data_IF_269552949130
#
_entry.id   IF_269552949130
#
_cell.length_a   1.000
_cell.length_b   1.000
_cell.length_c   1.000
_cell.angle_alpha   90.00
_cell.angle_beta   90.00
_cell.angle_gamma   90.00
#
_symmetry.space_group_name_H-M   'P 1'
#
loop_
_entity.id
_entity.type
_entity.pdbx_description
1 polymer ?
#
# COMPACT_ATOMS: atom_id res chain seq x y z
N UNK A 1 6.64 28.60 23.39
CA UNK A 1 6.63 29.77 22.40
C UNK A 1 7.66 29.55 21.34
N UNK A 2 8.65 29.05 21.22
CA UNK A 2 9.73 29.16 20.26
C UNK A 2 9.53 28.26 18.80
N UNK A 3 9.26 26.73 19.66
CA UNK A 3 8.94 25.77 18.75
C UNK A 3 7.30 26.40 17.65
N UNK A 4 6.45 26.60 18.65
CA UNK A 4 5.54 27.21 17.67
C UNK A 4 5.78 28.18 16.80
N UNK A 5 6.60 29.35 16.65
CA UNK A 5 7.54 30.31 16.09
C UNK A 5 7.74 29.55 15.15
N UNK A 6 8.57 28.60 15.12
CA UNK A 6 9.43 28.04 13.87
C UNK A 6 8.82 27.21 13.13
N UNK A 7 7.39 26.69 13.73
CA UNK A 7 6.25 25.92 12.77
C UNK A 7 5.20 27.17 12.31
N UNK A 8 5.36 27.95 12.82
CA UNK A 8 4.28 28.91 11.76
C UNK A 8 5.24 29.27 10.98
N UNK A 9 6.92 29.64 11.03
CA UNK A 9 7.22 30.28 10.04
C UNK A 9 7.59 28.90 8.78
N UNK A 10 7.30 27.56 9.38
CA UNK A 10 7.85 26.80 8.17
C UNK A 10 6.61 26.70 7.68
N UNK A 11 5.33 27.05 7.83
CA UNK A 11 4.10 26.78 7.26
C UNK A 11 3.85 27.82 6.05
N UNK A 12 4.12 29.08 6.70
CA UNK A 12 4.41 30.44 5.71
C UNK A 12 5.26 29.66 4.63
N UNK A 13 6.65 29.88 5.52
CA UNK A 13 7.30 29.68 4.04
C UNK A 13 6.99 28.59 2.67
N UNK A 14 6.26 27.45 3.33
CA UNK A 14 5.76 26.58 1.98
C UNK A 14 4.38 27.59 1.83
N UNK A 15 3.96 28.00 2.02
CA UNK A 15 2.51 28.69 2.03
C UNK A 15 2.82 29.71 0.92
N UNK A 16 3.99 30.56 1.19
CA UNK A 16 4.18 31.60 0.12
C UNK A 16 5.07 31.11 -0.99
N UNK A 17 6.05 29.87 -0.96
CA UNK A 17 6.21 29.37 -2.15
C UNK A 17 5.37 28.62 -3.12
N UNK A 18 4.87 29.28 -3.57
CA UNK A 18 4.01 29.07 -4.81
C UNK A 18 4.63 28.14 -5.25
N UNK A 19 5.44 28.23 -6.26
CA UNK A 19 5.96 27.19 -7.62
C UNK A 19 6.43 26.13 -6.83
N UNK A 20 7.12 26.15 -5.56
CA UNK A 20 7.42 25.14 -5.23
C UNK A 20 6.21 23.98 -4.81
N UNK A 21 5.04 24.63 -4.92
CA UNK A 21 4.15 23.89 -4.02
C UNK A 21 3.19 23.22 -5.11
N UNK A 22 2.73 24.13 -6.20
CA UNK A 22 2.54 23.67 -7.66
C UNK A 22 3.81 22.38 -7.86
N UNK A 23 4.88 22.51 -8.14
CA UNK A 23 5.85 21.37 -8.26
C UNK A 23 5.50 19.84 -7.38
N UNK A 24 4.76 20.26 -6.16
CA UNK A 24 5.63 19.54 -5.26
C UNK A 24 3.54 18.31 -5.19
N UNK A 25 2.53 18.92 -5.49
CA UNK A 25 1.62 19.01 -5.15
C UNK A 25 0.86 18.52 -6.69
N UNK A 26 0.85 19.15 -7.72
CA UNK A 26 0.53 18.92 -9.22
C UNK A 26 0.71 17.26 -9.69
N UNK A 27 2.15 17.01 -9.79
CA UNK A 27 2.41 15.45 -9.83
C UNK A 27 1.72 14.27 -9.08
N UNK A 28 2.01 14.09 -8.08
CA UNK A 28 0.91 13.31 -7.39
C UNK A 28 -0.13 13.11 -7.55
N UNK A 29 -1.65 14.44 -7.92
CA UNK A 29 -2.48 14.44 -7.89
C UNK A 29 -2.80 14.02 -9.64
N UNK A 30 -2.05 14.21 -10.45
CA UNK A 30 -1.97 13.82 -11.82
C UNK A 30 -1.50 12.45 -12.04
N UNK A 31 -0.58 11.87 -10.96
CA UNK A 31 -0.54 10.31 -10.61
C UNK A 31 -1.84 9.51 -10.51
N UNK A 32 -2.69 10.01 -9.80
CA UNK A 32 -3.78 9.01 -9.62
C UNK A 32 -4.59 8.90 -10.53
N UNK A 33 -4.67 10.40 -11.85
CA UNK A 33 -5.63 10.17 -13.32
C UNK A 33 -4.57 8.83 -14.15
N UNK A 34 -3.77 9.34 -14.08
CA UNK A 34 -2.64 8.52 -14.83
C UNK A 34 -3.14 7.12 -14.37
N UNK A 35 -2.61 6.89 -13.12
CA UNK A 35 -2.70 5.16 -12.61
C UNK A 35 -4.58 4.71 -12.57
N UNK A 36 -5.44 5.85 -12.57
CA UNK A 36 -6.61 5.09 -12.31
C UNK A 36 -7.46 4.98 -14.06
N UNK A 37 -6.84 5.29 -15.12
CA UNK A 37 -6.87 4.43 -16.25
C UNK A 37 -5.49 3.74 -16.68
N UNK A 38 -4.49 3.69 -16.27
CA UNK A 38 -3.72 2.88 -16.26
C UNK A 38 -3.82 1.18 -15.68
N UNK A 39 -4.33 0.18 -16.53
CA UNK A 39 -4.84 -0.69 -16.15
C UNK A 39 -3.26 -2.04 -16.24
N UNK A 40 -2.66 -2.65 -15.19
CA UNK A 40 -1.85 -3.50 -15.74
C UNK A 40 -2.19 -4.87 -15.85
N UNK A 41 -1.56 -5.97 -16.24
CA UNK A 41 -2.44 -7.17 -16.15
C UNK A 41 -0.61 -8.36 -15.90
N UNK A 42 -0.99 -8.84 -14.58
CA UNK A 42 0.35 -10.11 -14.48
C UNK A 42 0.06 -10.13 -13.10
N UNK A 43 -0.39 -11.76 -13.27
CA UNK A 43 -0.71 -12.75 -12.00
C UNK A 43 -0.02 -13.39 -11.80
N UNK A 44 0.76 -13.96 -10.72
CA UNK A 44 1.96 -15.24 -10.63
C UNK A 44 1.68 -15.72 -9.13
N UNK A 45 1.89 -17.16 -9.07
CA UNK A 45 2.20 -17.53 -7.34
C UNK A 45 0.96 -17.28 -6.34
N UNK A 46 -0.13 -17.67 -6.68
CA UNK A 46 -1.76 -17.76 -6.37
C UNK A 46 -1.70 -18.91 -5.72
N UNK A 47 -2.01 -19.34 -4.46
CA UNK A 47 -2.63 -20.18 -3.80
C UNK A 47 -3.94 -20.71 -4.04
N UNK A 48 -4.74 -21.69 -3.98
CA UNK A 48 -5.47 -22.10 -4.20
C UNK A 48 -6.36 -23.30 -3.45
N UNK A 49 -7.37 -23.08 -2.53
CA UNK A 49 -8.01 -23.92 -1.91
C UNK A 49 -9.19 -24.79 -3.13
N UNK A 50 -9.38 -26.12 -2.44
CA UNK A 50 -10.11 -26.84 -2.93
C UNK A 50 -11.17 -27.53 -2.33
N UNK A 51 -12.43 -27.16 -2.65
CA UNK A 51 -13.46 -28.00 -1.60
C UNK A 51 -13.87 -28.95 -2.51
N UNK A 52 -12.89 -30.80 -2.72
CA UNK A 52 -14.11 -31.57 -3.47
C UNK A 52 -14.63 -32.49 -2.88
N UNK A 53 -16.23 -32.41 -2.62
CA UNK A 53 -17.07 -33.30 -2.44
C UNK A 53 -17.10 -34.55 -3.29
N UNK A 54 -16.59 -34.30 -4.21
CA UNK A 54 -16.76 -35.56 -5.34
C UNK A 54 -15.65 -36.45 -5.60
N UNK A 55 -15.61 -37.37 -5.68
CA UNK A 55 -14.80 -38.39 -5.65
C UNK A 55 -14.55 -38.89 -7.39
N UNK A 56 -15.51 -38.59 -7.89
CA UNK A 56 -15.36 -39.02 -9.75
C UNK A 56 -13.67 -38.60 -10.45
N UNK A 57 -13.41 -39.22 -11.66
CA UNK A 57 -12.32 -39.10 -11.81
C UNK A 57 -12.37 -37.87 -12.84
N UNK A 58 -13.24 -37.15 -12.99
CA UNK A 58 -13.14 -35.97 -13.71
C UNK A 58 -13.27 -35.00 -12.93
N UNK A 59 -13.53 -34.94 -11.59
CA UNK A 59 -13.05 -34.27 -10.03
C UNK A 59 -11.67 -33.95 -10.17
N UNK A 60 -10.77 -35.39 -10.50
CA UNK A 60 -9.19 -35.29 -9.98
C UNK A 60 -8.12 -35.00 -11.35
N UNK A 61 -8.62 -34.81 -12.89
CA UNK A 61 -8.60 -34.45 -13.88
C UNK A 61 -8.89 -32.78 -13.82
N UNK A 62 -9.74 -32.52 -13.57
CA UNK A 62 -9.79 -30.45 -13.01
C UNK A 62 -8.74 -30.28 -11.92
N UNK A 63 -8.45 -30.68 -11.22
CA UNK A 63 -7.50 -30.29 -9.77
C UNK A 63 -6.19 -30.24 -10.63
N UNK A 64 -5.73 -31.68 -11.37
CA UNK A 64 -4.97 -31.92 -12.07
C UNK A 64 -4.31 -30.90 -12.96
N UNK A 65 -5.29 -30.57 -13.39
CA UNK A 65 -5.31 -29.63 -14.78
C UNK A 65 -4.62 -27.63 -13.93
N UNK A 66 -5.32 -27.47 -12.79
CA UNK A 66 -5.20 -26.37 -12.21
C UNK A 66 -4.03 -26.76 -11.93
N UNK A 67 -3.32 -27.55 -11.12
CA UNK A 67 -2.24 -27.88 -10.23
C UNK A 67 -0.98 -27.59 -12.02
N UNK A 68 -1.04 -27.65 -13.01
CA UNK A 68 -0.27 -27.55 -13.69
C UNK A 68 -0.58 -25.96 -14.31
N UNK A 69 -1.19 -25.00 -13.76
CA UNK A 69 -1.24 -23.57 -14.39
C UNK A 69 0.17 -22.72 -13.87
N UNK A 70 0.39 -22.15 -15.03
CA UNK A 70 1.58 -21.75 -14.33
C UNK A 70 1.25 -20.47 -13.25
N UNK A 71 0.29 -20.26 -13.28
CA UNK A 71 -0.07 -18.97 -11.79
C UNK A 71 -0.53 -19.15 -10.64
N UNK A 72 -0.37 -20.69 -10.58
CA UNK A 72 -0.70 -21.88 -9.60
C UNK A 72 0.39 -21.82 -8.54
N UNK A 73 0.89 -21.82 -7.53
CA UNK A 73 1.86 -22.19 -6.63
C UNK A 73 1.47 -23.24 -6.04
N UNK A 74 0.28 -23.23 -5.28
CA UNK A 74 -0.04 -24.40 -4.29
C UNK A 74 -1.64 -24.72 -4.35
N UNK A 75 -1.94 -26.02 -4.03
CA UNK A 75 -3.60 -25.90 -3.95
C UNK A 75 -3.47 -26.17 -2.51
N UNK A 76 -4.54 -25.65 -1.98
CA UNK A 76 -4.28 -26.55 -0.79
C UNK A 76 -6.09 -27.37 -0.45
N UNK A 77 -6.30 -28.44 -0.04
CA UNK A 77 -7.20 -29.28 0.19
C UNK A 77 -7.90 -29.32 1.59
N UNK A 78 -9.05 -28.47 1.02
CA UNK A 78 -9.84 -28.36 2.65
C UNK A 78 -11.00 -29.12 2.57
N UNK A 79 -11.46 -28.97 3.98
CA UNK A 79 -12.90 -30.52 4.51
C UNK A 79 -14.13 -29.77 4.35
N UNK A 80 -14.03 -27.92 4.84
CA UNK A 80 -15.39 -27.69 4.98
C UNK A 80 -15.51 -26.24 4.10
N UNK A 81 -16.42 -25.73 3.80
CA UNK A 81 -16.48 -23.90 3.21
C UNK A 81 -15.92 -22.83 4.33
N UNK A 82 -16.35 -23.32 5.37
CA UNK A 82 -15.84 -22.65 6.77
C UNK A 82 -14.37 -22.11 6.83
N UNK A 83 -13.30 -23.73 6.78
CA UNK A 83 -12.15 -23.79 6.60
C UNK A 83 -11.92 -22.75 5.17
N UNK A 84 -12.33 -22.89 4.39
CA UNK A 84 -12.29 -21.99 2.77
C UNK A 84 -11.98 -20.64 3.03
N UNK A 85 -13.55 -20.48 3.55
CA UNK A 85 -13.38 -18.97 3.55
C UNK A 85 -12.63 -18.29 5.09
N UNK A 86 -11.86 -19.21 6.23
CA UNK A 86 -10.86 -18.78 7.26
C UNK A 86 -9.69 -18.31 6.39
N UNK A 87 -9.04 -19.33 5.61
CA UNK A 87 -7.50 -18.99 4.22
C UNK A 87 -8.47 -18.41 3.48
N UNK A 88 -9.15 -17.93 3.03
CA UNK A 88 -9.97 -16.93 2.30
C UNK A 88 -9.22 -15.20 3.15
N UNK A 89 -10.37 -15.11 4.19
CA UNK A 89 -10.19 -13.93 5.06
C UNK A 89 -8.80 -13.65 5.69
N UNK A 90 -8.15 -14.98 5.70
CA UNK A 90 -6.32 -14.82 6.49
C UNK A 90 -5.36 -14.46 5.25
N UNK A 91 -5.71 -14.88 3.88
CA UNK A 91 -4.82 -14.27 2.93
C UNK A 91 -4.21 -15.08 2.58
N UNK A 92 -4.44 -16.49 2.95
CA UNK A 92 -3.58 -17.65 2.86
C UNK A 92 -3.81 -18.42 1.46
N UNK A 93 -5.36 -18.42 1.05
CA UNK A 93 -5.79 -18.64 -0.53
C UNK A 93 -6.09 -17.37 -1.23
N UNK A 94 -5.92 -17.14 -2.48
CA UNK A 94 -6.63 -16.27 -3.29
C UNK A 94 -7.97 -16.67 -3.55
N UNK A 95 -8.51 -17.80 -4.21
CA UNK A 95 -8.97 -18.68 -4.53
C UNK A 95 -9.65 -19.78 -3.94
N UNK A 96 -11.15 -19.75 -3.85
CA UNK A 96 -11.56 -21.63 -3.77
C UNK A 96 -12.56 -21.84 -4.72
N UNK A 97 -12.42 -22.93 -5.09
CA UNK A 97 -13.13 -23.70 -5.83
C UNK A 97 -13.90 -25.05 -5.35
N UNK A 98 -15.03 -24.91 -4.79
CA UNK A 98 -15.89 -25.98 -4.48
C UNK A 98 -16.58 -26.93 -5.69
N UNK A 99 -16.41 -28.05 -5.88
CA UNK A 99 -16.90 -29.00 -6.55
C UNK A 99 -17.67 -29.99 -5.68
N UNK A 100 -19.21 -30.15 -6.17
CA UNK A 100 -20.54 -30.59 -5.25
C UNK A 100 -20.23 -31.87 -5.98
N UNK A 101 -20.87 -32.79 -5.43
CA UNK A 101 -21.13 -34.17 -5.10
C UNK A 101 -21.69 -34.70 -6.88
N UNK A 102 -21.10 -35.43 -7.52
CA UNK A 102 -22.31 -36.23 -8.50
C UNK A 102 -22.34 -34.86 -9.50
N UNK A 103 -21.88 -33.62 -9.84
CA UNK A 103 -22.02 -32.25 -10.60
C UNK A 103 -22.05 -32.75 -11.78
N UNK A 104 -21.45 -33.91 -12.35
CA UNK A 104 -21.04 -34.05 -13.99
C UNK A 104 -22.85 -34.86 -13.97
N UNK A 105 -23.52 -35.51 -13.02
CA UNK A 105 -24.63 -36.32 -13.51
C UNK A 105 -25.90 -35.44 -12.79
N UNK A 106 -26.00 -34.99 -12.07
CA UNK A 106 -26.72 -33.71 -11.76
C UNK A 106 -26.73 -32.45 -12.11
N UNK A 107 -26.02 -32.01 -12.82
CA UNK A 107 -25.66 -30.54 -13.73
C UNK A 107 -25.60 -29.54 -12.89
N UNK A 108 -24.95 -29.81 -11.36
CA UNK A 108 -24.58 -28.71 -10.45
C UNK A 108 -23.21 -27.71 -10.87
N UNK A 109 -23.49 -26.79 -10.50
CA UNK A 109 -22.82 -25.54 -11.05
C UNK A 109 -21.23 -26.31 -9.61
N UNK A 110 -20.43 -25.43 -11.10
CA UNK A 110 -18.60 -25.24 -10.12
C UNK A 110 -19.09 -24.49 -9.35
N UNK A 111 -18.99 -24.26 -8.06
CA UNK A 111 -18.67 -23.11 -7.27
C UNK A 111 -17.29 -22.57 -6.79
N UNK A 112 -16.87 -21.23 -7.81
CA UNK A 112 -15.75 -20.36 -7.95
C UNK A 112 -16.23 -19.08 -6.86
N UNK A 113 -14.99 -19.38 -6.07
CA UNK A 113 -14.95 -17.82 -5.56
C UNK A 113 -14.09 -17.64 -5.01
N UNK A 114 -13.43 -15.97 -5.95
CA UNK A 114 -12.62 -15.43 -5.92
C UNK A 114 -12.51 -13.82 -4.89
N UNK A 115 -10.65 -13.95 -4.72
CA UNK A 115 -10.85 -12.53 -3.54
C UNK A 115 -11.11 -11.34 -4.22
N UNK A 116 -11.71 -10.68 -4.50
CA UNK A 116 -12.08 -9.35 -5.50
C UNK A 116 -11.33 -8.51 -4.92
N UNK A 117 -10.17 -8.65 -3.97
CA UNK A 117 -9.81 -7.19 -3.32
C UNK A 117 -8.30 -7.20 -4.48
N UNK A 118 -8.20 -8.23 -4.88
CA UNK A 118 -7.31 -8.15 -6.51
C UNK A 118 -8.55 -8.37 -7.47
N UNK A 119 -9.05 -7.49 -8.02
CA UNK A 119 -10.07 -7.77 -8.89
C UNK A 119 -9.48 -8.31 -10.34
N UNK A 120 -8.38 -8.03 -10.75
CA UNK A 120 -7.52 -7.71 -12.21
C UNK A 120 -7.05 -9.19 -11.84
N UNK A 121 -6.84 -9.99 -10.66
CA UNK A 121 -6.03 -11.35 -10.17
C UNK A 121 -7.07 -12.10 -10.42
N UNK A 122 -8.21 -11.48 -9.86
CA UNK A 122 -9.72 -12.98 -10.11
C UNK A 122 -10.17 -12.52 -11.79
N UNK A 123 -10.09 -11.59 -12.26
CA UNK A 123 -10.64 -11.46 -13.72
C UNK A 123 -9.26 -12.47 -14.47
N UNK A 124 -8.07 -12.82 -14.37
CA UNK A 124 -7.32 -13.47 -15.26
C UNK A 124 -7.40 -14.73 -14.39
N UNK A 125 -7.68 -15.20 -13.11
CA UNK A 125 -8.52 -16.60 -12.70
C UNK A 125 -9.56 -17.16 -13.33
N UNK A 126 -10.50 -16.27 -12.95
CA UNK A 126 -11.60 -16.24 -13.58
C UNK A 126 -11.50 -16.85 -15.25
N UNK A 127 -11.15 -15.85 -16.58
CA UNK A 127 -10.77 -15.85 -17.75
C UNK A 127 -10.39 -17.85 -17.89
N UNK A 128 -9.30 -17.82 -17.16
CA UNK A 128 -8.51 -19.15 -17.15
C UNK A 128 -9.17 -20.34 -16.70
N UNK A 129 -9.83 -20.23 -15.73
CA UNK A 129 -11.29 -21.47 -14.93
C UNK A 129 -12.11 -21.35 -16.13
N UNK A 130 -12.49 -20.52 -16.71
CA UNK A 130 -13.40 -20.62 -17.97
C UNK A 130 -13.22 -21.19 -18.93
N UNK A 131 -11.85 -20.75 -19.34
CA UNK A 131 -11.12 -21.54 -20.53
C UNK A 131 -10.94 -22.86 -20.09
N UNK A 132 -10.33 -23.25 -19.37
CA UNK A 132 -10.09 -24.83 -18.86
C UNK A 132 -11.52 -25.61 -18.66
N UNK A 133 -12.25 -25.33 -18.57
CA UNK A 133 -13.66 -25.83 -18.38
C UNK A 133 -14.14 -25.91 -19.37
N UNK A 134 -14.38 -25.26 -20.60
CA UNK A 134 -15.17 -24.70 -21.26
C UNK A 134 -14.29 -25.88 -22.35
N UNK A 135 -13.12 -26.31 -21.87
CA UNK A 135 -12.47 -27.18 -23.45
C UNK A 135 -12.97 -28.88 -22.72
N UNK A 136 -13.39 -29.18 -21.64
CA UNK A 136 -12.97 -30.19 -21.30
C UNK A 136 -14.67 -30.65 -20.66
N UNK A 137 -16.00 -30.09 -20.22
CA UNK A 137 -17.08 -30.31 -19.78
C UNK A 137 -17.83 -29.21 -20.53
N UNK A 138 -18.65 -29.49 -21.79
CA UNK A 138 -19.30 -28.64 -22.34
C UNK A 138 -21.02 -28.20 -22.09
N UNK A 139 -21.02 -28.67 -20.72
CA UNK A 139 -22.32 -28.23 -20.51
C UNK A 139 -22.24 -28.23 -19.16
N UNK A 140 -21.30 -27.99 -18.19
CA UNK A 140 -21.42 -27.42 -16.50
C UNK A 140 -20.86 -25.81 -16.68
N UNK A 141 -22.21 -25.35 -15.82
CA UNK A 141 -22.04 -24.41 -15.47
C UNK A 141 -21.33 -24.09 -14.28
N UNK A 142 -20.76 -22.98 -14.48
CA UNK A 142 -19.67 -22.22 -13.05
C UNK A 142 -20.21 -21.08 -12.26
N UNK A 143 -20.73 -21.18 -10.76
CA UNK A 143 -20.99 -20.25 -10.72
C UNK A 143 -20.25 -19.23 -9.77
N UNK A 144 -19.47 -17.94 -11.02
CA UNK A 144 -18.26 -17.25 -9.62
C UNK A 144 -19.06 -16.32 -8.90
N UNK A 145 -18.59 -16.44 -7.34
CA UNK A 145 -18.41 -15.33 -6.59
C UNK A 145 -17.55 -14.56 -6.34
N UNK A 146 -17.37 -13.37 -6.35
CA UNK A 146 -16.53 -12.52 -5.93
C UNK A 146 -16.70 -12.00 -4.54
N UNK A 147 -15.70 -12.27 -3.45
CA UNK A 147 -15.74 -12.15 -2.23
C UNK A 147 -14.76 -10.76 -2.10
N UNK A 148 -15.47 -9.89 -1.08
CA UNK A 148 -14.77 -8.38 -1.12
C UNK A 148 -14.91 -7.84 -3.19
N UNK A 149 -15.63 -6.47 -3.35
CA UNK A 149 -15.68 -6.47 -4.81
C UNK A 149 -16.59 -7.15 -5.57
N UNK A 150 -17.65 -7.36 -5.51
CA UNK A 150 -18.45 -8.10 -6.38
C UNK A 150 -18.79 -8.09 -7.69
N UNK A 151 -18.48 -6.77 -8.24
CA UNK A 151 -18.08 -5.63 -10.00
C UNK A 151 -16.70 -5.76 -10.10
N UNK A 152 -15.93 -6.71 -9.84
CA UNK A 152 -14.60 -6.37 -9.73
C UNK A 152 -14.39 -5.00 -10.66
N UNK A 153 -14.07 -4.08 -9.94
CA UNK A 153 -13.98 -2.58 -10.12
C UNK A 153 -12.71 -2.60 -9.96
N UNK A 154 -11.78 -2.01 -11.05
CA UNK A 154 -10.41 -2.46 -10.77
C UNK A 154 -10.05 -0.97 -9.91
N UNK A 155 -10.76 0.35 -9.81
CA UNK A 155 -10.53 0.91 -8.63
C UNK A 155 -10.24 0.93 -7.50
N UNK A 156 -11.20 0.10 -7.13
CA UNK A 156 -11.47 -0.48 -5.55
C UNK A 156 -9.95 -0.99 -5.09
N UNK A 157 -9.15 -1.64 -6.11
CA UNK A 157 -7.78 -2.16 -5.72
C UNK A 157 -6.55 -1.17 -5.55
N UNK A 158 -6.52 -0.54 -7.01
CA UNK A 158 -5.70 0.72 -7.60
C UNK A 158 -5.58 2.07 -6.53
N UNK A 159 -7.08 2.17 -6.32
CA UNK A 159 -6.83 3.61 -5.46
C UNK A 159 -6.60 3.57 -4.18
N UNK A 160 -6.69 2.85 -3.00
CA UNK A 160 -5.84 2.65 -2.08
C UNK A 160 -4.46 2.81 -1.79
N UNK A 161 -4.42 1.88 -3.11
CA UNK A 161 -3.02 1.39 -3.26
C UNK A 161 -1.96 3.27 -3.33
N UNK A 162 -2.37 3.77 -4.88
CA UNK A 162 -2.33 5.18 -5.10
C UNK A 162 -2.38 6.25 -3.58
N UNK A 163 -3.57 6.50 -3.04
CA UNK A 163 -3.25 6.65 -2.11
C UNK A 163 -2.13 6.87 -0.82
N UNK A 164 -1.66 5.37 -0.87
CA UNK A 164 -0.56 5.41 0.11
C UNK A 164 0.86 5.95 -0.62
N UNK A 165 1.02 5.89 -2.08
CA UNK A 165 1.74 6.40 -2.63
C UNK A 165 2.01 7.62 -2.81
N UNK A 166 0.81 8.48 -2.81
CA UNK A 166 0.77 9.73 -2.88
C UNK A 166 1.37 10.89 -1.54
N UNK A 167 0.54 10.28 -0.40
CA UNK A 167 0.62 10.53 1.08
C UNK A 167 2.47 10.94 1.05
N UNK A 168 3.10 9.41 0.87
CA UNK A 168 4.32 9.44 0.91
C UNK A 168 5.19 10.30 0.03
N UNK A 169 5.21 10.41 -1.10
CA UNK A 169 5.84 10.84 -1.85
C UNK A 169 5.50 12.89 -1.92
N UNK A 170 4.64 13.29 -1.32
CA UNK A 170 4.66 14.57 -0.74
C UNK A 170 5.27 14.48 0.92
N UNK A 171 5.14 13.87 1.24
CA UNK A 171 5.89 13.71 2.67
C UNK A 171 6.90 13.87 2.91
N UNK A 172 7.98 12.75 1.98
CA UNK A 172 9.05 12.68 1.38
C UNK A 172 9.90 14.01 1.03
N UNK A 173 8.79 14.59 -0.36
CA UNK A 173 9.40 15.82 -0.71
C UNK A 173 9.72 16.72 -0.05
N UNK A 174 8.56 17.01 0.75
CA UNK A 174 8.37 18.17 1.56
C UNK A 174 9.82 18.46 2.39
N UNK A 175 9.54 16.93 3.56
CA UNK A 175 10.55 16.81 4.84
C UNK A 175 12.40 16.67 3.78
N UNK A 176 12.70 16.46 2.78
CA UNK A 176 14.22 16.15 2.13
C UNK A 176 14.79 16.95 1.85
N UNK A 177 13.69 18.45 1.59
CA UNK A 177 14.03 19.63 0.54
C UNK A 177 14.24 20.40 1.92
N UNK A 178 13.34 19.90 3.27
CA UNK A 178 13.51 21.31 4.50
C UNK A 178 14.21 21.65 4.67
N UNK A 179 15.45 20.89 5.10
CA UNK A 179 16.95 21.68 5.28
C UNK A 179 18.08 21.57 4.38
N UNK A 180 17.81 21.24 3.40
CA UNK A 180 18.32 21.21 2.26
C UNK A 180 18.55 22.46 1.42
N UNK A 181 17.71 22.91 1.21
CA UNK A 181 16.74 24.42 0.74
C UNK A 181 17.65 25.44 1.58
N UNK A 182 17.30 24.89 3.05
CA UNK A 182 17.75 26.27 4.16
C UNK A 182 19.07 25.84 4.14
N UNK A 183 19.96 25.01 4.05
CA UNK A 183 21.71 25.11 3.21
C UNK A 183 22.23 25.14 1.82
N UNK A 184 21.24 25.51 1.11
CA UNK A 184 21.50 25.69 -0.22
C UNK A 184 21.52 27.24 -0.28
N UNK A 185 20.41 28.05 0.18
CA UNK A 185 20.28 29.65 0.67
C UNK A 185 20.91 30.18 1.60
N UNK A 186 21.74 29.38 2.25
CA UNK A 186 22.77 29.86 3.43
C UNK A 186 22.37 30.06 4.66
N UNK A 187 20.82 30.11 4.71
CA UNK A 187 20.03 30.51 6.41
C UNK A 187 20.31 29.20 7.41
N UNK A 188 20.89 28.30 6.55
CA UNK A 188 21.12 26.81 7.83
C UNK A 188 21.85 27.64 9.23
N UNK A 189 23.06 27.91 8.65
CA UNK A 189 24.38 28.69 9.94
C UNK A 189 23.23 29.37 10.69
N UNK A 190 22.18 30.00 10.47
CA UNK A 190 21.57 30.90 11.43
C UNK A 190 20.72 30.14 12.51
N UNK A 191 20.09 28.61 11.78
CA UNK A 191 19.52 28.15 12.75
C UNK A 191 20.03 27.17 13.57
N UNK A 192 21.31 26.99 13.31
CA UNK A 192 22.11 26.26 14.08
C UNK A 192 22.88 27.27 15.38
N UNK A 193 23.25 28.78 15.05
CA UNK A 193 23.38 29.45 16.16
C UNK A 193 22.24 29.96 16.97
N UNK A 194 20.80 29.62 16.75
CA UNK A 194 19.61 29.89 17.49
C UNK A 194 20.10 29.17 18.79
N UNK A 195 19.30 29.44 20.04
CA UNK A 195 19.24 28.56 21.07
C UNK A 195 17.76 27.56 21.12
N UNK A 196 17.98 26.66 19.84
CA UNK A 196 16.98 25.57 19.96
C UNK A 196 18.23 24.54 19.66
N UNK A 197 17.30 23.52 20.54
CA UNK A 197 18.00 22.12 20.50
C UNK A 197 17.53 21.18 18.88
N UNK A 198 18.86 20.86 18.68
CA UNK A 198 18.81 19.61 17.64
C UNK A 198 17.11 18.79 17.48
N UNK A 199 16.88 18.34 18.47
CA UNK A 199 15.21 17.79 18.57
C UNK A 199 14.12 19.22 18.23
N UNK A 200 13.96 20.07 18.93
CA UNK A 200 13.25 21.14 18.09
C UNK A 200 13.16 21.86 17.18
N UNK A 201 14.73 21.76 16.13
CA UNK A 201 14.53 22.26 14.89
C UNK A 201 14.14 20.91 14.36
N UNK A 202 14.20 19.73 14.50
CA UNK A 202 13.84 18.38 13.68
C UNK A 202 12.23 18.32 14.04
N UNK A 203 11.64 18.27 15.01
CA UNK A 203 10.19 18.37 15.00
C UNK A 203 9.30 19.57 14.47
N UNK A 204 9.99 20.80 14.80
CA UNK A 204 9.72 22.28 13.96
C UNK A 204 9.38 21.92 12.36
N UNK A 205 10.21 21.07 11.94
CA UNK A 205 10.33 20.47 10.75
C UNK A 205 9.48 19.44 10.29
N UNK A 206 9.58 18.51 11.01
CA UNK A 206 8.53 17.20 10.85
C UNK A 206 7.27 17.85 10.78
N UNK A 207 6.49 18.37 11.99
CA UNK A 207 4.81 19.16 12.20
C UNK A 207 4.57 19.54 11.52
N UNK A 208 5.28 20.77 10.81
CA UNK A 208 4.72 21.16 8.91
C UNK A 208 4.30 20.40 7.85
N UNK A 209 5.45 19.34 7.90
CA UNK A 209 5.49 18.49 7.02
C UNK A 209 4.20 17.64 7.16
N UNK A 210 3.87 17.03 8.36
CA UNK A 210 2.82 16.53 8.78
C UNK A 210 1.39 17.06 8.15
N UNK A 211 1.17 18.14 8.94
CA UNK A 211 0.11 18.60 9.17
C UNK A 211 -0.28 19.17 7.44
N UNK A 212 0.89 19.57 6.87
CA UNK A 212 0.38 19.42 5.25
C UNK A 212 -0.06 18.00 4.14
N UNK A 213 0.94 16.81 4.64
CA UNK A 213 1.02 16.19 4.32
C UNK A 213 -1.35 15.21 4.98
N UNK A 214 -1.20 15.57 5.97
CA UNK A 214 -2.36 15.24 6.53
C UNK A 214 -3.38 16.04 5.71
N UNK A 215 -3.50 17.26 5.37
CA UNK A 215 -4.71 17.94 4.54
C UNK A 215 -4.61 17.92 3.43
N UNK A 216 -3.29 17.15 2.60
CA UNK A 216 -3.49 16.42 1.19
C UNK A 216 -4.21 15.41 0.92
N UNK A 217 -3.83 14.45 2.13
CA UNK A 217 -4.48 12.88 2.54
C UNK A 217 -6.18 12.94 2.68
N UNK A 218 -6.12 14.20 3.27
CA UNK A 218 -7.65 14.43 3.28
C UNK A 218 -8.61 14.81 1.81
N UNK A 219 -7.82 15.73 1.07
CA UNK A 219 -8.14 16.43 -0.63
C UNK A 219 -7.92 14.88 -1.19
N UNK A 220 -7.04 13.65 -0.78
CA UNK A 220 -7.62 12.41 -1.59
C UNK A 220 -8.69 11.53 -1.74
N UNK A 221 -8.36 11.62 -0.10
CA UNK A 221 -9.87 10.84 0.64
C UNK A 221 -10.95 11.07 0.03
N UNK A 222 -11.25 12.98 -0.14
CA UNK A 222 -12.82 13.19 -0.94
C UNK A 222 -12.51 12.59 -2.54
N UNK A 223 -11.51 13.17 -3.02
CA UNK A 223 -11.28 12.38 -4.51
C UNK A 223 -11.73 10.75 -4.30
N UNK A 224 -11.30 9.89 -3.89
CA UNK A 224 -11.22 8.46 -3.68
C UNK A 224 -13.04 8.38 -3.45
N UNK A 225 -13.91 9.07 -2.21
CA UNK A 225 -14.70 8.84 -2.23
C UNK A 225 -15.76 8.94 -3.26
N UNK A 226 -16.10 10.52 -3.71
CA UNK A 226 -16.65 11.66 -4.36
C UNK A 226 -16.65 11.18 -6.32
N UNK A 227 -15.38 11.48 -6.53
CA UNK A 227 -14.92 10.88 -7.63
C UNK A 227 -15.04 9.60 -8.19
N UNK A 228 -13.79 8.91 -7.71
CA UNK A 228 -14.11 7.51 -7.92
C UNK A 228 -15.32 6.77 -7.35
N UNK A 229 -15.43 6.93 -6.17
CA UNK A 229 -16.78 6.27 -5.73
C UNK A 229 -16.46 4.89 -4.62
N UNK A 230 -15.30 4.77 -4.58
CA UNK A 230 -14.75 3.59 -4.09
C UNK A 230 -15.36 4.02 -2.30
N UNK A 231 -15.71 2.70 -1.66
CA UNK A 231 -16.46 2.77 -0.25
C UNK A 231 -15.44 2.78 0.66
N UNK A 232 -15.52 3.37 1.69
CA UNK A 232 -14.70 3.37 2.86
C UNK A 232 -15.84 2.58 3.87
N UNK A 233 -15.25 1.45 4.17
CA UNK A 233 -16.32 0.68 5.05
C UNK A 233 -16.04 1.10 6.56
N UNK A 234 -14.85 0.95 7.02
CA UNK A 234 -14.01 1.02 7.86
C UNK A 234 -14.09 2.59 8.48
N UNK A 235 -13.98 2.57 9.87
CA UNK A 235 -13.78 3.88 10.69
C UNK A 235 -12.48 5.09 10.31
N UNK A 236 -13.19 5.86 9.55
CA UNK A 236 -12.33 7.22 8.86
C UNK A 236 -11.67 7.65 10.18
N UNK A 237 -11.25 7.50 11.41
CA UNK A 237 -10.62 7.93 12.67
C UNK A 237 -9.65 6.90 12.48
N UNK A 238 -9.93 5.43 12.16
CA UNK A 238 -8.52 4.60 12.81
C UNK A 238 -7.99 4.89 11.36
N UNK A 239 -8.25 5.72 10.06
CA UNK A 239 -7.51 5.83 8.78
C UNK A 239 -6.76 6.77 9.12
N UNK A 240 -7.47 8.28 9.84
CA UNK A 240 -6.36 8.99 9.92
C UNK A 240 -5.51 8.65 11.32
N UNK A 241 -5.61 7.88 12.11
CA UNK A 241 -4.67 7.62 12.76
C UNK A 241 -3.32 6.97 12.12
N UNK A 242 -4.13 5.81 11.48
CA UNK A 242 -3.16 5.28 10.72
C UNK A 242 -1.88 5.98 9.88
N UNK A 243 -3.00 7.16 8.68
CA UNK A 243 -2.38 8.07 7.92
C UNK A 243 -1.03 9.09 8.84
N UNK A 244 -1.03 9.65 9.92
CA UNK A 244 -0.50 10.34 10.40
C UNK A 244 0.73 9.23 10.92
N UNK A 245 0.24 8.50 11.50
CA UNK A 245 1.73 6.99 12.03
C UNK A 245 2.71 6.86 10.51
N UNK A 246 2.30 6.87 9.32
CA UNK A 246 2.69 6.55 8.40
C UNK A 246 3.18 7.92 7.88
N UNK A 247 2.65 9.07 8.20
CA UNK A 247 3.12 10.15 7.52
C UNK A 247 4.46 10.48 8.54
N UNK A 248 4.17 10.30 9.88
CA UNK A 248 5.50 10.73 10.45
C UNK A 248 6.85 9.78 10.12
N UNK A 249 5.78 8.23 9.87
CA UNK A 249 7.48 7.68 9.84
C UNK A 249 8.34 8.11 8.25
N UNK A 250 7.26 8.23 7.42
CA UNK A 250 7.74 8.86 5.82
C UNK A 250 8.56 10.23 6.04
N UNK A 251 8.03 11.04 7.00
CA UNK A 251 8.87 12.47 6.99
C UNK A 251 10.02 11.94 8.19
N UNK A 252 9.86 10.93 9.07
CA UNK A 252 11.49 11.45 9.46
C UNK A 252 12.47 10.32 8.35
N UNK A 253 12.13 9.63 7.71
CA UNK A 253 12.95 9.56 6.61
C UNK A 253 13.75 10.05 5.67
N UNK A 254 12.21 11.38 5.35
CA UNK A 254 12.60 12.31 3.97
C UNK A 254 13.75 13.55 5.35
N UNK A 255 13.86 13.83 6.44
CA UNK A 255 14.72 14.24 7.14
C UNK A 255 15.58 13.75 7.58
N UNK A 256 15.71 12.73 7.20
CA UNK A 256 17.38 11.61 7.24
C UNK A 256 17.87 12.02 5.56
N UNK A 257 17.59 12.10 5.32
CA UNK A 257 17.96 11.94 3.43
C UNK A 257 18.27 13.60 3.45
N UNK A 258 17.09 14.67 3.96
CA UNK A 258 17.07 15.86 4.18
C UNK A 258 19.09 16.55 4.44
N UNK A 259 19.06 16.08 5.90
CA UNK A 259 20.32 15.93 6.42
C UNK A 259 21.70 15.19 5.65
N UNK A 260 21.86 14.66 5.02
CA UNK A 260 22.51 14.23 4.21
C UNK A 260 23.22 14.71 2.68
N UNK A 261 22.09 15.78 2.46
CA UNK A 261 22.18 16.72 1.08
C UNK A 261 22.84 17.69 1.49
N UNK A 262 23.23 18.85 0.62
CA UNK A 262 24.10 19.68 0.54
C UNK A 262 23.20 20.98 -0.32
N UNK A 263 22.30 20.45 -1.12
CA UNK A 263 21.52 21.43 -2.47
C UNK A 263 20.30 20.14 -2.53
N UNK A 264 18.95 21.07 -2.70
CA UNK A 264 17.86 20.69 -3.26
C UNK A 264 17.91 19.39 -4.15
N UNK A 265 18.98 19.95 -4.85
CA UNK A 265 18.94 18.40 -6.25
C UNK A 265 19.40 17.20 -5.36
N UNK A 266 20.39 17.17 -4.76
CA UNK A 266 21.01 15.99 -4.34
C UNK A 266 19.58 15.56 -3.62
N UNK A 267 18.87 16.32 -2.32
CA UNK A 267 18.08 15.85 -1.70
C UNK A 267 16.74 15.45 -2.18
N UNK A 268 16.29 15.67 -3.67
CA UNK A 268 15.67 15.26 -4.52
C UNK A 268 15.94 13.87 -4.96
N UNK A 269 17.47 13.45 -5.44
CA UNK A 269 17.66 12.66 -6.31
C UNK A 269 17.86 11.41 -5.21
N UNK A 270 17.95 11.78 -3.84
CA UNK A 270 18.04 11.25 -3.01
C UNK A 270 16.77 10.66 -2.01
N UNK A 271 15.85 11.34 -2.63
CA UNK A 271 14.02 10.93 -2.21
C UNK A 271 14.26 10.01 -3.40
N UNK A 272 14.21 9.67 -4.49
CA UNK A 272 14.23 9.02 -5.99
C UNK A 272 14.66 7.48 -5.17
N UNK A 273 16.36 7.67 -4.66
CA UNK A 273 16.71 6.64 -4.72
C UNK A 273 15.66 5.56 -3.49
N UNK A 274 15.37 6.61 -2.36
CA UNK A 274 14.46 5.61 -1.57
C UNK A 274 12.54 5.73 -1.88
N UNK A 275 12.53 6.15 -2.30
CA UNK A 275 10.88 6.00 -3.29
C UNK A 275 10.99 4.90 -4.28
N UNK A 276 11.99 5.04 -5.59
CA UNK A 276 11.68 4.23 -6.46
C UNK A 276 11.91 2.57 -5.78
N UNK A 277 12.82 1.87 -4.88
CA UNK A 277 12.90 0.42 -4.12
C UNK A 277 11.36 0.87 -3.12
N UNK A 278 10.99 1.38 -2.78
CA UNK A 278 9.61 1.54 -1.67
C UNK A 278 8.80 1.27 -2.21
N UNK A 279 8.53 1.39 -4.08
CA UNK A 279 6.94 1.23 -4.53
C UNK A 279 7.43 -0.11 -5.05
N UNK A 280 8.37 -0.78 -5.48
CA UNK A 280 8.47 -2.14 -6.11
C UNK A 280 8.67 -3.09 -4.89
N UNK A 281 9.14 -2.93 -3.73
CA UNK A 281 9.04 -4.09 -2.37
C UNK A 281 8.13 -3.96 -1.62
N UNK A 282 6.90 -2.54 -1.86
CA UNK A 282 5.93 -2.42 -0.49
C UNK A 282 4.86 -3.33 -0.96
N UNK A 283 4.32 -4.24 -2.03
CA UNK A 283 3.46 -4.54 -1.92
C UNK A 283 2.68 -3.49 -3.05
N UNK A 284 2.69 -2.39 -3.66
CA UNK A 284 2.22 -1.46 -4.65
C UNK A 284 1.67 -1.58 -5.36
N UNK A 285 2.72 -1.73 -6.62
CA UNK A 285 3.21 -2.46 -7.39
C UNK A 285 2.84 -4.05 -7.81
N UNK A 286 3.48 -4.68 -7.03
CA UNK A 286 3.63 -6.12 -7.23
C UNK A 286 3.37 -6.46 -5.63
N UNK A 287 2.92 -7.33 -5.40
CA UNK A 287 1.91 -8.37 -4.71
C UNK A 287 3.81 -8.93 -3.71
N UNK A 288 3.57 -9.11 -2.27
CA UNK A 288 5.02 -9.29 -1.80
C UNK A 288 5.35 -10.65 -2.37
N UNK A 289 4.07 -11.48 -2.11
CA UNK A 289 4.00 -12.62 -1.88
C UNK A 289 5.20 -13.58 -3.36
N UNK A 290 4.56 -12.82 -4.13
CA UNK A 290 5.76 -12.79 -5.40
C UNK A 290 7.02 -12.94 -5.53
N UNK A 291 7.86 -12.21 -4.78
CA UNK A 291 9.18 -11.99 -4.58
C UNK A 291 9.67 -13.28 -4.16
N UNK A 292 11.10 -13.46 -4.42
CA UNK A 292 12.11 -14.19 -4.17
C UNK A 292 12.24 -14.09 -2.30
N UNK A 293 12.37 -15.56 -2.22
CA UNK A 293 12.11 -15.80 -0.38
C UNK A 293 13.81 -14.59 0.20
N UNK A 294 14.30 -14.46 -0.53
CA UNK A 294 15.85 -13.39 -0.35
C UNK A 294 15.09 -12.13 -0.14
N UNK A 295 14.58 -11.85 -1.31
CA UNK A 295 13.78 -10.37 -1.33
C UNK A 295 12.98 -9.79 -0.35
N UNK A 296 11.77 -10.78 -0.26
CA UNK A 296 10.33 -10.36 0.61
C UNK A 296 10.75 -9.98 1.92
N UNK A 297 11.50 -10.42 2.64
CA UNK A 297 11.96 -9.89 3.60
C UNK A 297 12.37 -8.48 4.18
N UNK A 298 12.90 -7.74 2.92
CA UNK A 298 13.09 -6.22 2.85
C UNK A 298 12.05 -5.63 2.51
N UNK A 299 11.17 -6.02 2.57
CA UNK A 299 9.57 -5.20 2.25
C UNK A 299 9.22 -4.81 3.58
N UNK A 300 9.56 -6.07 5.15
CA UNK A 300 9.02 -5.24 6.09
C UNK A 300 10.21 -4.10 6.98
N UNK A 301 10.93 -3.23 6.08
CA UNK A 301 11.78 -2.19 6.28
C UNK A 301 10.81 -1.21 6.17
N UNK A 302 10.11 -1.51 5.54
CA UNK A 302 9.25 -0.31 4.63
C UNK A 302 8.41 0.17 4.87
N UNK A 303 7.95 1.35 5.45
CA UNK A 303 6.16 1.94 6.14
C UNK A 303 5.77 1.85 5.25
N UNK A 304 5.52 1.69 4.12
CA UNK A 304 4.63 1.76 2.82
C UNK A 304 4.40 -0.04 2.48
N UNK A 305 4.62 -0.87 2.95
CA UNK A 305 4.29 -2.31 3.26
C UNK A 305 3.21 -2.14 3.85
N UNK A 306 3.00 -1.99 4.68
CA UNK A 306 2.19 -1.97 6.38
C UNK A 306 1.45 -0.86 5.91
N UNK A 307 1.35 0.10 5.49
CA UNK A 307 0.51 1.31 4.77
C UNK A 307 -0.42 0.43 4.29
N UNK A 308 0.11 0.26 3.10
CA UNK A 308 -1.27 -0.58 1.70
C UNK A 308 -1.74 -1.70 1.98
N UNK A 309 -1.36 -2.68 3.08
CA UNK A 309 -2.16 -3.37 3.93
C UNK A 309 -3.22 -2.80 4.60
N UNK A 310 -3.19 -1.68 5.33
CA UNK A 310 -4.25 -1.10 6.26
C UNK A 310 -4.67 -0.47 5.74
N UNK A 311 -4.36 0.28 4.62
CA UNK A 311 -5.60 1.16 3.91
C UNK A 311 -6.37 0.28 3.25
N UNK A 312 -6.15 -0.93 2.45
CA UNK A 312 -6.78 -1.81 1.86
C UNK A 312 -8.01 -2.10 3.16
N UNK A 313 -7.03 -2.65 4.45
CA UNK A 313 -8.31 -3.07 5.59
C UNK A 313 -9.04 -2.39 5.71
N UNK A 314 -8.78 -0.63 5.85
CA UNK A 314 -9.74 -0.30 6.16
C UNK A 314 -10.64 -0.08 5.32
N UNK A 315 -10.82 0.42 3.87
CA UNK A 315 -11.10 0.76 2.86
C UNK A 315 -12.33 -0.50 2.86
N UNK A 316 -12.15 -1.35 2.87
CA UNK A 316 -12.69 -2.81 1.95
C UNK A 316 -13.23 -3.68 3.37
N UNK A 317 -12.70 -3.85 4.39
CA UNK A 317 -12.76 -4.67 5.14
C UNK A 317 -13.46 -4.09 6.93
N UNK A 318 -13.87 -3.27 7.20
CA UNK A 318 -14.10 -2.73 8.24
C UNK A 318 -13.16 -3.44 9.71
N UNK A 319 -11.83 -3.10 8.93
CA UNK A 319 -11.06 -3.78 10.33
C UNK A 319 -11.38 -3.13 11.61
N UNK A 320 -10.92 -4.07 12.80
CA UNK A 320 -11.17 -3.53 14.22
C UNK A 320 -9.85 -3.03 14.62
N UNK A 321 -10.18 -1.86 15.45
CA UNK A 321 -9.07 -1.19 16.44
C UNK A 321 -8.10 -1.79 16.33
N UNK A 322 -7.89 -3.02 17.43
CA UNK A 322 -7.00 -4.29 17.78
C UNK A 322 -5.86 -4.94 16.89
N UNK A 323 -6.99 -5.32 15.06
CA UNK A 323 -6.12 -5.74 14.29
C UNK A 323 -5.61 -4.66 13.68
N UNK A 324 -5.97 -3.86 13.55
CA UNK A 324 -4.98 -2.83 13.20
C UNK A 324 -3.45 -2.37 13.73
N UNK A 325 -3.65 -2.65 14.72
CA UNK A 325 -1.87 -2.60 15.42
C UNK A 325 -0.85 -3.05 14.60
N UNK A 326 -1.28 -4.39 14.47
CA UNK A 326 -0.37 -5.42 13.76
C UNK A 326 0.28 -4.65 12.20
N UNK A 327 -0.36 -3.41 12.07
CA UNK A 327 -0.17 -2.76 10.69
C UNK A 327 0.69 -1.24 11.63
N UNK A 328 0.26 -0.57 12.82
CA UNK A 328 0.42 0.61 12.85
C UNK A 328 1.60 0.70 13.53
N UNK A 329 1.94 -0.76 14.57
CA UNK A 329 3.33 -0.64 15.36
C UNK A 329 4.38 -0.48 14.19
N UNK A 330 4.46 -1.35 13.56
CA UNK A 330 5.59 -1.42 12.88
C UNK A 330 5.98 -0.57 12.05
N UNK A 331 5.17 0.33 11.99
CA UNK A 331 5.22 2.05 11.10
C UNK A 331 5.58 2.65 12.29
N UNK A 332 5.42 2.46 13.03
CA UNK A 332 5.79 4.01 13.98
C UNK A 332 7.33 3.43 14.54
N UNK A 333 7.34 2.13 14.82
CA UNK A 333 8.64 1.75 15.12
C UNK A 333 9.57 1.92 14.06
N UNK A 334 9.42 2.16 12.94
CA UNK A 334 10.35 2.15 11.58
C UNK A 334 10.27 4.35 11.65
N UNK A 335 9.70 4.62 12.14
CA UNK A 335 9.81 6.28 12.39
C UNK A 335 10.15 6.58 13.28
N UNK A 336 10.31 6.11 14.60
CA UNK A 336 11.00 6.60 16.13
C UNK A 336 12.08 6.17 15.21
N UNK A 337 13.02 5.07 14.67
CA UNK A 337 14.43 4.65 14.71
C UNK A 337 14.66 5.47 13.46
N UNK A 338 14.45 5.83 12.51
CA UNK A 338 14.59 6.57 11.46
C UNK A 338 14.83 8.25 12.09
N UNK A 339 13.77 8.01 12.85
CA UNK A 339 13.70 10.06 13.75
C UNK A 339 15.17 10.07 14.38
N UNK A 340 15.51 8.64 15.27
CA UNK A 340 16.77 8.34 16.54
C UNK A 340 17.85 8.58 15.24
N UNK A 341 17.52 8.00 14.39
CA UNK A 341 18.90 7.49 13.46
C UNK A 341 19.41 9.24 12.54
N UNK A 342 18.27 10.25 12.18
CA UNK A 342 18.18 11.38 12.09
C UNK A 342 18.74 12.64 13.13
N UNK A 343 18.41 12.22 14.40
CA UNK A 343 18.76 13.36 15.14
C UNK A 343 20.03 13.19 16.02
N UNK A 344 20.85 11.66 15.76
CA UNK A 344 22.53 11.45 16.07
C UNK A 344 23.26 12.36 14.86
N UNK A 345 22.94 11.91 13.35
CA UNK A 345 23.41 12.13 12.09
C UNK A 345 23.60 13.49 12.36
N UNK A 346 22.54 14.33 12.79
CA UNK A 346 22.53 15.84 12.82
C UNK A 346 23.33 16.73 13.53
N UNK A 347 23.17 15.65 15.31
CA UNK A 347 24.05 15.89 16.23
C UNK A 347 26.05 15.68 15.73
N UNK A 348 25.91 14.65 15.34
CA UNK A 348 27.47 14.07 14.88
C UNK A 348 27.90 15.41 14.20
N UNK A 349 27.38 15.75 12.20
CA UNK A 349 28.18 16.19 11.60
C UNK A 349 27.45 17.48 10.85
N UNK A 350 26.36 18.25 11.37
CA UNK A 350 25.71 19.07 11.59
C UNK A 350 25.86 20.45 12.19
N UNK A 351 26.16 19.79 13.61
CA UNK A 351 26.22 20.82 14.78
C UNK A 351 27.83 21.05 15.06
N UNK A 352 28.90 20.32 14.09
CA UNK A 352 30.13 20.37 14.40
C UNK A 352 30.89 20.80 13.15
#
# INVERSE_FOLDING_TARGET
MRLLALIKKEILAIKNDKKSMIVVLVPPLMQILIFAFSVTLEVRNLNLAVLNLDSSKQSREIIQKLESAKFIKNIIMVKSLDEAKELLTRQEVFAFLMIPRDFVIRAESLGLVLDGRHSNSAQIVNGYIEQTMISNLSDIQISVRNFYNPNLENFWWIVPNLYGSIVMVMAIVLTSLSISREREIGTFDQIIVSPLKPFEILIGKLLPALILSLLLSTIVIFVIRFFFKVPIIGSLWLLYLGSTIFIFSVCSIGLFISALCKTQQQAILGSFVFLLPSFMLSGFVTPVENMPDWLAPTSNLLPLTYYVIFTKAVFLKDISFIDSLKYILPMLMIGIVSLCITLIFFKKNVLK
#
